data_IF_932630577832
#
_entry.id   IF_932630577832
#
_cell.length_a   1.000
_cell.length_b   1.000
_cell.length_c   1.000
_cell.angle_alpha   90.00
_cell.angle_beta   90.00
_cell.angle_gamma   90.00
#
_symmetry.space_group_name_H-M   'P 1'
#
loop_
_entity.id
_entity.type
_entity.pdbx_description
1 polymer ?
#
# COMPACT_ATOMS: atom_id res chain seq x y z
N UNK A 1 -4.49 15.71 17.19
CA UNK A 1 -3.32 15.31 16.92
C UNK A 1 -2.74 14.38 18.03
N UNK A 2 -3.46 13.27 18.10
CA UNK A 2 -2.93 12.38 19.18
C UNK A 2 -1.19 11.35 18.83
N UNK A 3 -0.87 12.32 18.09
CA UNK A 3 0.81 11.63 17.65
C UNK A 3 1.40 12.99 19.15
N UNK A 4 0.86 14.03 18.83
CA UNK A 4 1.44 14.91 20.09
C UNK A 4 1.26 14.64 21.30
N UNK A 5 1.01 13.50 21.99
CA UNK A 5 0.73 12.80 23.17
C UNK A 5 1.31 11.42 23.10
N UNK A 6 2.27 11.35 22.04
CA UNK A 6 3.33 10.10 22.22
C UNK A 6 3.01 9.23 21.78
N UNK A 7 2.05 9.14 20.93
CA UNK A 7 1.08 7.96 20.16
C UNK A 7 2.53 7.20 19.26
N UNK A 8 2.13 6.07 19.03
CA UNK A 8 3.29 5.46 17.88
C UNK A 8 2.71 5.24 16.68
N UNK A 9 3.21 6.02 15.84
CA UNK A 9 2.94 5.65 14.42
C UNK A 9 3.02 4.54 13.80
N UNK A 10 3.80 3.78 13.95
CA UNK A 10 4.35 2.85 13.91
C UNK A 10 3.88 1.16 14.74
N UNK A 11 2.83 1.46 16.00
CA UNK A 11 1.66 0.68 16.26
C UNK A 11 1.23 -0.43 15.27
N UNK A 12 1.16 -1.92 16.02
CA UNK A 12 0.82 -2.52 15.17
C UNK A 12 -0.38 -3.57 15.33
N UNK A 13 -1.36 -3.61 14.93
CA UNK A 13 -2.87 -4.21 15.06
C UNK A 13 -2.65 -6.07 15.37
N UNK A 14 -4.00 -6.63 15.45
CA UNK A 14 -3.51 -7.97 15.71
C UNK A 14 -3.49 -8.67 14.64
N UNK A 15 -3.23 -8.13 13.37
CA UNK A 15 -2.80 -8.81 12.24
C UNK A 15 -1.85 -8.15 12.19
N UNK A 16 -0.53 -7.71 12.59
CA UNK A 16 0.65 -6.90 12.24
C UNK A 16 0.47 -5.42 11.42
N UNK A 17 -0.87 -4.81 11.44
CA UNK A 17 -1.32 -3.81 10.20
C UNK A 17 -0.65 -2.34 11.08
N UNK A 18 -0.49 -1.69 10.12
CA UNK A 18 0.48 -0.44 11.25
C UNK A 18 -1.04 0.86 10.73
N UNK A 19 -1.28 1.76 11.50
CA UNK A 19 -2.06 2.94 10.77
C UNK A 19 -2.05 3.10 9.44
N UNK A 20 -0.71 3.44 8.71
CA UNK A 20 -0.50 3.65 7.37
C UNK A 20 -1.21 2.70 6.53
N UNK A 21 -0.65 1.25 6.80
CA UNK A 21 -1.93 0.31 6.06
C UNK A 21 -3.39 0.26 6.27
N UNK A 22 -3.91 0.64 7.70
CA UNK A 22 -5.05 1.42 7.66
C UNK A 22 -5.45 2.69 6.69
N UNK A 23 -4.82 3.11 6.55
CA UNK A 23 -5.14 4.60 6.11
C UNK A 23 -5.32 4.07 4.28
N UNK A 24 -4.04 3.11 3.96
CA UNK A 24 -4.19 2.90 2.52
C UNK A 24 -5.22 1.98 2.41
N UNK A 25 -5.71 1.38 3.41
CA UNK A 25 -7.00 0.92 2.72
C UNK A 25 -7.81 1.03 2.56
N UNK A 26 -8.45 2.52 3.57
CA UNK A 26 -9.71 3.00 3.16
C UNK A 26 -9.44 4.48 2.37
N UNK A 27 -8.48 4.05 1.60
CA UNK A 27 -8.40 5.55 0.31
C UNK A 27 -8.05 7.05 1.26
N UNK A 28 -7.67 6.57 2.76
CA UNK A 28 -7.29 8.49 3.16
C UNK A 28 -5.51 8.89 2.46
N UNK A 29 -5.12 9.46 1.43
CA UNK A 29 -4.17 9.86 0.83
C UNK A 29 -3.89 10.64 1.68
N UNK A 30 -4.54 11.24 2.22
CA UNK A 30 -3.63 13.10 3.20
C UNK A 30 -3.51 12.18 4.66
N UNK A 31 -3.91 11.05 4.98
CA UNK A 31 -3.33 10.60 6.05
C UNK A 31 -2.02 9.60 5.99
N UNK A 32 -2.01 8.67 5.09
CA UNK A 32 -0.93 8.05 4.49
C UNK A 32 0.32 9.12 4.10
N UNK A 33 0.43 10.18 4.07
CA UNK A 33 1.18 11.80 3.47
C UNK A 33 1.76 11.90 5.24
N UNK A 34 0.65 12.72 6.01
CA UNK A 34 1.05 12.73 7.26
C UNK A 34 1.47 11.95 8.15
N UNK A 35 1.34 10.54 7.95
CA UNK A 35 1.58 9.46 8.77
C UNK A 35 3.32 9.45 8.23
N UNK A 36 3.53 9.37 6.87
CA UNK A 36 4.97 8.75 6.55
C UNK A 36 5.71 10.32 6.99
N UNK A 37 5.21 11.51 6.93
CA UNK A 37 6.00 12.68 7.16
C UNK A 37 6.52 13.00 8.39
N UNK A 38 5.99 12.08 9.47
CA UNK A 38 6.10 12.26 11.33
C UNK A 38 6.88 10.81 11.32
N UNK A 39 7.49 9.83 10.36
CA UNK A 39 8.24 8.71 10.86
C UNK A 39 7.29 7.77 10.83
N UNK A 40 6.46 7.34 10.14
CA UNK A 40 5.44 6.40 9.85
C UNK A 40 6.11 6.11 8.80
N UNK A 41 6.33 4.57 9.24
CA UNK A 41 6.99 3.54 7.76
C UNK A 41 6.27 2.97 7.14
N UNK A 42 6.16 3.71 5.69
CA UNK A 42 5.58 3.28 4.28
C UNK A 42 5.87 2.33 3.50
N UNK A 43 6.81 1.61 4.07
CA UNK A 43 7.00 0.21 3.68
C UNK A 43 6.61 -1.28 4.27
N UNK A 44 6.08 -0.49 5.64
CA UNK A 44 5.50 -1.75 6.23
C UNK A 44 4.82 -2.23 5.97
N UNK A 45 4.74 -4.18 6.22
CA UNK A 45 3.71 -4.75 5.89
C UNK A 45 3.17 -5.29 6.96
N UNK A 46 1.98 -5.90 6.63
CA UNK A 46 1.16 -6.68 8.05
C UNK A 46 1.68 -8.26 7.82
N UNK A 47 1.15 -9.18 8.16
CA UNK A 47 1.75 -10.48 8.85
C UNK A 47 1.58 -11.23 7.73
N UNK A 48 0.94 -11.29 6.41
CA UNK A 48 0.98 -12.16 5.32
C UNK A 48 1.70 -10.78 4.13
N UNK A 49 2.77 -9.99 4.79
CA UNK A 49 3.61 -9.12 3.81
C UNK A 49 2.92 -8.42 3.22
N UNK A 50 1.41 -8.11 3.18
CA UNK A 50 0.65 -6.81 2.93
C UNK A 50 1.57 -5.88 3.01
N UNK A 51 1.75 -5.17 1.77
CA UNK A 51 2.08 -3.77 1.71
C UNK A 51 1.10 -2.65 1.76
N UNK A 52 2.10 -1.10 2.06
CA UNK A 52 0.62 -0.09 1.32
C UNK A 52 0.06 -0.45 -0.17
N UNK A 53 0.88 -0.91 -0.91
CA UNK A 53 0.25 -0.80 -2.59
C UNK A 53 -0.60 -1.92 -2.13
N UNK A 54 -0.56 -2.96 -1.87
CA UNK A 54 -1.56 -4.20 -1.77
C UNK A 54 -2.64 -3.58 -1.47
N UNK A 55 -2.84 -3.14 -0.09
CA UNK A 55 -3.90 -2.50 0.67
C UNK A 55 -4.57 -0.94 -0.39
N UNK A 56 -3.97 -0.23 -1.18
CA UNK A 56 -4.60 0.27 -1.68
C UNK A 56 -5.33 0.00 -3.24
N UNK A 57 -4.44 -0.74 -4.01
CA UNK A 57 -5.11 -1.95 -4.69
C UNK A 57 -5.81 -2.96 -4.62
N UNK A 58 -6.15 -3.40 -3.54
CA UNK A 58 -7.08 -4.48 -3.10
C UNK A 58 -8.38 -3.76 -2.98
N UNK A 59 -7.92 -2.16 -2.21
CA UNK A 59 -9.45 -1.65 -1.77
C UNK A 59 -10.13 -0.74 -3.39
N UNK A 60 -9.29 -0.25 -4.27
CA UNK A 60 -9.18 0.35 -5.32
C UNK A 60 -8.88 1.86 -5.31
N UNK A 61 -7.60 1.93 -4.52
CA UNK A 61 -7.54 3.33 -4.32
C UNK A 61 -6.18 3.86 -5.53
N UNK A 62 -6.71 4.11 -6.80
CA UNK A 62 -5.36 4.80 -7.32
C UNK A 62 -4.39 5.71 -7.12
N UNK A 63 -4.85 6.94 -6.40
CA UNK A 63 -4.80 8.36 -6.07
C UNK A 63 -3.39 7.65 -5.14
N UNK A 64 -3.89 6.73 -4.23
CA UNK A 64 -2.39 6.13 -3.58
C UNK A 64 -1.55 5.56 -4.14
N UNK A 65 -1.79 4.75 -4.95
CA UNK A 65 -1.12 4.20 -6.03
C UNK A 65 0.00 4.85 -6.61
N UNK A 66 -0.74 5.66 -7.28
CA UNK A 66 -0.29 6.83 -7.92
C UNK A 66 1.16 7.85 -7.00
N UNK A 67 0.38 7.86 -5.78
CA UNK A 67 1.52 8.86 -5.22
C UNK A 67 2.35 7.88 -4.74
N UNK A 68 2.14 6.33 -3.95
CA UNK A 68 3.33 5.63 -3.79
C UNK A 68 4.15 5.45 -5.22
N UNK A 69 4.06 4.86 -6.27
CA UNK A 69 4.87 5.17 -7.60
C UNK A 69 5.97 6.38 -7.58
N UNK A 70 5.08 7.52 -7.51
CA UNK A 70 5.78 8.98 -7.64
C UNK A 70 6.83 9.09 -6.08
N UNK A 71 6.80 8.61 -5.22
CA UNK A 71 7.56 8.97 -4.17
C UNK A 71 8.55 7.80 -4.12
N UNK A 72 8.00 6.36 -3.55
CA UNK A 72 9.40 5.72 -3.67
C UNK A 72 9.39 4.66 -4.59
N UNK A 73 10.65 3.60 -4.46
CA UNK A 73 11.31 2.89 -5.71
C UNK A 73 10.40 3.13 -6.93
N UNK A 74 10.37 3.14 -8.27
CA UNK A 74 9.28 1.95 -9.14
C UNK A 74 9.08 0.70 -8.63
N UNK A 75 10.06 -0.03 -8.26
CA UNK A 75 10.13 -1.77 -8.06
C UNK A 75 9.00 -1.93 -6.82
N UNK A 76 8.23 -0.88 -6.04
CA UNK A 76 7.16 -1.24 -5.52
C UNK A 76 6.27 -1.69 -6.31
N UNK A 77 5.92 -1.39 -7.11
CA UNK A 77 5.04 -1.93 -8.08
C UNK A 77 4.73 -3.40 -8.33
N UNK A 78 5.91 -3.94 -8.44
CA UNK A 78 6.23 -5.81 -8.10
C UNK A 78 6.50 -6.30 -6.83
N UNK A 79 6.41 -5.64 -5.58
CA UNK A 79 6.06 -6.09 -4.63
C UNK A 79 5.13 -7.09 -3.95
N UNK A 80 5.39 -7.94 -3.51
CA UNK A 80 5.11 -9.42 -3.57
C UNK A 80 4.04 -9.39 -2.01
N UNK A 81 3.02 -9.93 -1.76
CA UNK A 81 2.97 -10.41 -0.61
C UNK A 81 3.76 -12.27 -0.15
N UNK A 82 3.06 -12.62 1.06
CA UNK A 82 3.33 -13.98 1.31
C UNK A 82 3.04 -14.43 0.48
N UNK A 83 2.00 -14.68 -0.51
CA UNK A 83 1.53 -15.66 -1.69
C UNK A 83 1.89 -15.60 -2.44
N UNK A 84 3.04 -14.65 -3.37
CA UNK A 84 3.40 -14.37 -4.29
C UNK A 84 2.53 -13.46 -4.58
N UNK A 85 1.62 -12.72 -4.55
CA UNK A 85 0.59 -12.00 -5.22
C UNK A 85 1.08 -10.13 -4.91
N UNK A 86 0.95 -9.58 -6.33
CA UNK A 86 0.92 -8.74 -6.41
C UNK A 86 -0.04 -7.50 -6.10
N UNK A 87 0.39 -5.81 -6.23
CA UNK A 87 -0.83 -5.30 -6.33
C UNK A 87 -1.75 -5.04 -7.37
N UNK A 88 -1.22 -5.93 -8.63
CA UNK A 88 -1.44 -5.83 -9.67
C UNK A 88 -2.56 -6.95 -9.59
N UNK A 89 -2.76 -7.96 -9.12
CA UNK A 89 -3.24 -9.39 -9.36
C UNK A 89 -4.31 -9.13 -8.06
N UNK A 90 -4.19 -8.45 -6.81
CA UNK A 90 -5.33 -7.81 -6.07
C UNK A 90 -6.38 -6.98 -7.30
N UNK A 91 -5.49 -6.09 -7.57
CA UNK A 91 -6.95 -4.76 -8.84
C UNK A 91 -7.02 -5.58 -9.54
N UNK A 92 -6.69 -6.31 -10.50
CA UNK A 92 -7.27 -7.53 -11.22
C UNK A 92 -8.66 -8.60 -11.10
N UNK A 93 -8.07 -9.21 -10.23
CA UNK A 93 -9.21 -9.82 -9.48
C UNK A 93 -10.46 -9.36 -8.59
N UNK A 94 -9.63 -8.01 -7.72
CA UNK A 94 -11.22 -7.33 -7.21
C UNK A 94 -12.08 -6.33 -8.26
N UNK A 95 -11.47 -6.24 -9.47
CA UNK A 95 -12.27 -5.39 -10.43
C UNK A 95 -11.86 -3.74 -10.67
N UNK A 96 -10.39 -3.53 -10.08
CA UNK A 96 -10.14 -2.61 -10.00
C UNK A 96 -9.37 -1.59 -11.01
N UNK A 97 -10.13 -1.54 -12.31
CA UNK A 97 -9.74 -1.43 -13.13
C UNK A 97 -8.58 -0.08 -13.51
N UNK A 98 -9.00 0.97 -12.48
CA UNK A 98 -7.95 2.59 -12.42
C UNK A 98 -6.56 2.26 -11.83
N UNK A 99 -6.66 1.39 -10.85
CA UNK A 99 -5.69 0.76 -10.14
C UNK A 99 -4.93 -0.51 -10.74
N UNK A 100 -5.80 -1.02 -11.55
CA UNK A 100 -4.62 -1.87 -12.83
C UNK A 100 -3.95 -1.26 -13.85
N UNK A 101 -4.70 -0.32 -14.08
CA UNK A 101 -4.00 0.49 -15.51
C UNK A 101 -2.99 1.28 -15.02
N UNK A 102 -3.16 1.77 -13.72
CA UNK A 102 -1.88 2.91 -13.51
C UNK A 102 -0.57 1.82 -13.05
N UNK A 103 -0.83 0.65 -12.52
CA UNK A 103 0.18 -0.42 -12.32
C UNK A 103 0.95 -0.69 -13.28
N UNK A 104 0.27 -1.53 -14.75
CA UNK A 104 0.54 -1.43 -16.30
C UNK A 104 1.32 -0.88 -16.66
N UNK A 105 0.58 0.76 -16.90
CA UNK A 105 1.50 1.84 -17.43
C UNK A 105 3.15 2.14 -16.59
N UNK A 106 2.95 1.81 -15.29
CA UNK A 106 4.20 1.74 -14.26
C UNK A 106 5.09 0.37 -14.42
N UNK A 107 4.98 -0.10 -15.40
CA UNK A 107 5.60 -1.37 -15.64
C UNK A 107 5.73 -2.61 -14.71
N UNK A 108 4.31 -2.80 -14.09
CA UNK A 108 3.47 -4.09 -13.45
C UNK A 108 4.08 -5.20 -13.93
N UNK A 109 4.52 -6.32 -13.63
CA UNK A 109 4.79 -7.83 -14.17
C UNK A 109 3.75 -8.55 -14.27
N UNK A 110 2.86 -8.33 -15.51
CA UNK A 110 1.96 -9.78 -15.77
C UNK A 110 2.12 -11.02 -15.33
N UNK A 111 3.12 -11.47 -15.20
CA UNK A 111 3.43 -12.77 -14.87
C UNK A 111 4.48 -13.23 -13.84
N UNK A 112 4.69 -12.18 -12.95
CA UNK A 112 4.95 -12.44 -11.71
C UNK A 112 4.10 -13.20 -10.26
N UNK A 113 5.28 -14.76 -10.82
CA UNK A 113 4.85 -15.87 -9.41
C UNK A 113 6.08 -16.05 -9.33
N UNK A 114 6.47 -15.87 -7.92
CA UNK A 114 7.26 -16.47 -7.01
C UNK A 114 7.00 -18.14 -7.13
#
# INVERSE_FOLDING_TARGET
MLLKYGANVNARDIDGRTPILWAASYGNLEIVIILSQIGGDIYATDRDQLGTIHCAASNGHPHIIEYLINTLDPLIVNSVDRNGDTALFYAVTLGHYECARLLLLNKADVNYQV
#
